data_IF_146845680401
#
_entry.id   IF_146845680401
#
_cell.length_a   1.000
_cell.length_b   1.000
_cell.length_c   1.000
_cell.angle_alpha   90.00
_cell.angle_beta   90.00
_cell.angle_gamma   90.00
#
_symmetry.space_group_name_H-M   'P 1'
#
loop_
_entity.id
_entity.type
_entity.pdbx_description
1 polymer ?
#
# COMPACT_ATOMS: atom_id res chain seq x y z
N UNK A 1 -38.70 -6.58 -15.45
CA UNK A 1 -38.12 -6.71 -13.54
C UNK A 1 -36.84 -7.17 -13.67
N UNK A 2 -35.83 -6.23 -13.40
CA UNK A 2 -35.62 -4.84 -12.45
C UNK A 2 -34.00 -4.90 -12.87
N UNK A 3 -33.91 -3.25 -12.56
CA UNK A 3 -32.94 -2.69 -13.03
C UNK A 3 -31.37 -3.30 -12.09
N UNK A 4 -30.55 -3.35 -13.37
CA UNK A 4 -28.92 -3.32 -12.82
C UNK A 4 -28.14 -2.97 -13.31
N UNK A 5 -28.55 -1.74 -13.03
CA UNK A 5 -27.45 -0.44 -13.72
C UNK A 5 -28.11 0.51 -13.17
N UNK A 6 -28.44 1.19 -11.94
CA UNK A 6 -28.23 2.04 -11.20
C UNK A 6 -27.02 2.35 -10.93
N UNK A 7 -25.98 2.99 -11.41
CA UNK A 7 -24.59 3.31 -10.48
C UNK A 7 -25.00 4.07 -9.28
N UNK A 8 -23.94 3.78 -8.35
CA UNK A 8 -24.43 3.78 -6.86
C UNK A 8 -24.95 5.28 -6.87
N UNK A 9 -26.14 5.50 -5.87
CA UNK A 9 -25.96 6.96 -6.05
C UNK A 9 -25.55 7.98 -4.77
N UNK A 10 -24.98 9.28 -5.00
CA UNK A 10 -23.79 9.93 -4.38
C UNK A 10 -24.06 9.69 -2.90
N UNK A 11 -25.69 9.26 -2.53
CA UNK A 11 -25.76 8.53 -1.14
C UNK A 11 -25.74 7.34 -0.58
N UNK A 12 -25.61 6.50 -1.62
CA UNK A 12 -25.43 5.57 -1.11
C UNK A 12 -23.81 5.52 -0.97
N UNK A 13 -23.14 5.58 -2.08
CA UNK A 13 -21.31 6.13 -1.64
C UNK A 13 -21.26 6.94 -0.65
N UNK A 14 -22.02 7.73 0.37
CA UNK A 14 -21.97 8.42 1.61
C UNK A 14 -22.54 7.47 2.49
N UNK A 15 -23.05 6.88 2.43
CA UNK A 15 -23.87 5.70 3.22
C UNK A 15 -22.49 4.83 3.76
N UNK A 16 -21.88 4.25 2.65
CA UNK A 16 -21.36 2.84 2.58
C UNK A 16 -19.99 3.53 3.15
N UNK A 17 -19.90 4.56 3.04
CA UNK A 17 -18.43 5.22 3.75
C UNK A 17 -18.51 5.44 5.11
N UNK A 18 -19.78 6.09 5.79
CA UNK A 18 -20.23 6.45 7.15
C UNK A 18 -20.00 4.96 7.52
N UNK A 19 -20.73 4.12 6.82
CA UNK A 19 -20.92 2.74 8.43
C UNK A 19 -19.96 2.21 7.81
N UNK A 20 -18.81 1.69 7.18
CA UNK A 20 -17.20 1.78 7.15
C UNK A 20 -16.38 2.37 8.51
N UNK A 21 -16.53 3.53 8.58
CA UNK A 21 -16.05 4.73 9.56
C UNK A 21 -16.47 4.26 11.16
N UNK A 22 -18.24 3.65 11.19
CA UNK A 22 -18.60 3.59 12.33
C UNK A 22 -18.16 1.77 12.78
N UNK A 23 -17.64 1.09 11.89
CA UNK A 23 -17.58 -0.70 12.03
C UNK A 23 -15.91 -0.33 12.51
N UNK A 24 -14.96 0.60 12.10
CA UNK A 24 -13.91 1.11 12.51
C UNK A 24 -13.50 0.98 13.81
N UNK A 25 -14.17 2.35 14.48
CA UNK A 25 -14.35 2.87 15.01
C UNK A 25 -14.49 2.37 16.89
N UNK A 26 -15.74 1.19 16.59
CA UNK A 26 -15.92 0.22 17.31
C UNK A 26 -14.72 -0.80 17.73
N UNK A 27 -13.55 -0.46 16.98
CA UNK A 27 -12.58 -1.69 17.23
C UNK A 27 -11.37 -0.81 17.45
N UNK A 28 -11.08 0.42 18.15
CA UNK A 28 -10.16 1.09 18.47
C UNK A 28 -10.60 1.58 20.14
N UNK A 29 -12.02 1.28 20.58
CA UNK A 29 -11.78 1.50 22.10
C UNK A 29 -11.54 0.13 22.98
N UNK A 30 -10.55 -0.33 23.04
CA UNK A 30 -9.82 -0.98 23.88
C UNK A 30 -8.51 -0.97 24.15
N UNK A 31 -8.06 0.07 24.42
CA UNK A 31 -6.85 0.66 24.87
C UNK A 31 -6.87 1.83 25.52
N UNK A 32 -7.47 1.81 26.19
CA UNK A 32 -7.38 2.98 27.04
C UNK A 32 -7.25 2.37 28.75
N UNK A 33 -6.20 2.08 29.76
CA UNK A 33 -6.08 1.94 31.05
C UNK A 33 -4.63 2.82 31.43
N UNK A 34 -4.92 3.65 31.91
CA UNK A 34 -4.19 4.39 32.80
C UNK A 34 -3.60 3.94 33.99
N UNK A 35 -2.41 3.78 33.97
CA UNK A 35 -1.25 3.63 35.28
C UNK A 35 -0.24 3.41 35.60
N UNK A 36 0.34 4.13 36.14
CA UNK A 36 2.04 4.91 36.79
C UNK A 36 2.51 5.15 35.86
N UNK A 37 3.50 6.37 36.42
CA UNK A 37 4.40 6.67 35.96
C UNK A 37 5.60 6.32 37.22
N UNK A 38 6.95 6.19 36.86
CA UNK A 38 7.91 6.39 37.07
C UNK A 38 9.10 5.04 37.26
N UNK A 39 10.29 5.29 36.85
CA UNK A 39 11.94 4.78 37.22
C UNK A 39 12.31 3.40 36.93
N UNK A 40 13.10 3.21 35.82
CA UNK A 40 14.60 3.44 36.37
C UNK A 40 15.12 2.38 35.17
N UNK A 41 16.36 2.90 35.14
CA UNK A 41 17.79 3.50 34.52
C UNK A 41 18.48 2.09 34.14
N UNK A 42 18.15 1.50 32.90
CA UNK A 42 19.24 -0.44 32.44
C UNK A 42 19.72 0.03 30.75
N UNK A 43 20.59 0.84 30.47
CA UNK A 43 21.29 0.36 29.09
C UNK A 43 21.44 -1.44 29.50
N UNK A 44 20.37 -2.55 28.70
CA UNK A 44 21.53 -3.72 29.04
C UNK A 44 21.02 -3.98 26.90
N UNK A 45 22.04 -4.17 26.10
CA UNK A 45 21.38 -4.73 25.03
C UNK A 45 20.98 -6.12 24.97
N UNK A 46 19.78 -6.04 24.55
CA UNK A 46 19.00 -7.27 24.44
C UNK A 46 19.77 -8.35 23.20
N UNK A 47 20.81 -9.06 23.64
CA UNK A 47 20.89 -10.11 22.95
C UNK A 47 19.91 -11.19 22.52
N UNK A 48 19.18 -11.22 21.28
CA UNK A 48 18.15 -11.88 20.75
C UNK A 48 18.64 -13.77 20.74
N UNK A 49 18.64 -14.09 21.82
CA UNK A 49 18.98 -15.57 22.19
C UNK A 49 17.72 -16.31 22.67
N UNK A 50 16.38 -16.00 22.61
CA UNK A 50 15.71 -16.81 22.34
C UNK A 50 14.65 -16.47 21.31
N UNK A 51 14.50 -18.35 20.34
CA UNK A 51 14.06 -18.10 19.16
C UNK A 51 12.20 -17.88 20.10
N UNK A 52 10.92 -17.02 19.53
CA UNK A 52 9.79 -17.26 19.66
C UNK A 52 9.17 -18.11 19.29
N UNK A 53 8.58 -19.32 20.23
CA UNK A 53 8.29 -20.42 20.02
C UNK A 53 6.71 -19.70 19.20
N UNK A 54 6.46 -20.04 17.82
CA UNK A 54 5.48 -19.50 17.16
C UNK A 54 4.20 -20.66 17.98
N UNK A 55 3.10 -19.53 18.56
CA UNK A 55 1.85 -20.81 18.87
C UNK A 55 1.50 -20.62 17.64
N UNK A 56 1.24 -22.32 17.52
CA UNK A 56 0.89 -22.64 16.66
C UNK A 56 -0.90 -22.78 16.76
N UNK A 57 -2.08 -22.29 15.53
CA UNK A 57 -3.06 -22.47 15.97
C UNK A 57 -4.34 -23.07 15.42
N UNK A 58 -4.12 -24.20 16.91
CA UNK A 58 -5.57 -25.41 16.72
C UNK A 58 -6.34 -25.72 15.48
N UNK A 59 -6.03 -27.40 15.15
CA UNK A 59 -6.68 -27.55 14.14
C UNK A 59 -8.40 -27.97 14.24
N UNK A 60 -9.17 -26.70 13.55
CA UNK A 60 -10.12 -26.86 13.44
C UNK A 60 -10.77 -27.73 12.43
N UNK A 61 -11.05 -29.07 12.64
CA UNK A 61 -12.60 -29.80 12.25
C UNK A 61 -12.23 -29.11 10.38
N UNK A 62 -12.44 -30.87 9.70
CA UNK A 62 -12.87 -30.55 8.58
C UNK A 62 -14.42 -31.03 8.38
N UNK A 63 -15.42 -30.48 7.53
CA UNK A 63 -16.63 -31.11 7.04
C UNK A 63 -16.72 -31.16 5.94
N UNK A 64 -16.68 -32.14 5.18
CA UNK A 64 -17.23 -32.65 3.74
C UNK A 64 -17.30 -31.36 2.61
N UNK A 65 -16.60 -32.10 1.85
CA UNK A 65 -16.79 -31.40 0.49
C UNK A 65 -18.40 -31.45 0.09
N UNK A 66 -19.37 -30.65 -0.27
CA UNK A 66 -20.56 -31.03 -0.87
C UNK A 66 -20.56 -30.58 -2.18
N UNK A 67 -20.06 -31.32 -3.33
CA UNK A 67 -20.61 -30.62 -4.78
C UNK A 67 -22.10 -30.91 -5.57
N UNK A 68 -22.20 -29.63 -5.47
CA UNK A 68 -23.71 -29.09 -6.74
C UNK A 68 -23.35 -27.46 -6.68
N UNK A 69 -22.88 -26.89 -7.70
CA UNK A 69 -23.52 -26.57 -9.20
C UNK A 69 -22.82 -26.56 -10.02
N UNK A 70 -22.72 -26.84 -11.34
CA UNK A 70 -22.01 -26.66 -12.32
C UNK A 70 -21.85 -25.38 -12.61
N UNK A 71 -20.87 -24.74 -12.92
CA UNK A 71 -20.37 -23.96 -14.34
C UNK A 71 -19.99 -24.45 -15.05
N UNK A 72 -20.20 -24.70 -16.25
CA UNK A 72 -19.74 -25.59 -16.91
C UNK A 72 -18.12 -24.40 -17.69
N UNK A 73 -16.89 -25.22 -17.40
CA UNK A 73 -15.53 -24.44 -17.72
C UNK A 73 -16.05 -24.30 -19.03
N UNK A 74 -16.35 -23.00 -19.78
CA UNK A 74 -15.68 -22.74 -21.49
C UNK A 74 -14.09 -22.46 -20.81
N UNK A 75 -13.01 -23.43 -21.91
CA UNK A 75 -12.15 -22.97 -21.42
C UNK A 75 -11.65 -21.57 -21.85
N UNK A 76 -11.33 -21.04 -20.81
CA UNK A 76 -10.75 -19.12 -20.49
C UNK A 76 -9.37 -19.84 -21.50
N UNK A 77 -9.43 -19.59 -23.00
CA UNK A 77 -8.38 -19.47 -23.54
C UNK A 77 -7.83 -18.38 -23.40
N UNK A 78 -6.36 -18.50 -23.14
CA UNK A 78 -5.33 -17.42 -22.53
C UNK A 78 -5.26 -16.61 -23.36
N UNK A 79 -6.00 -15.61 -23.84
CA UNK A 79 -5.68 -14.48 -24.80
C UNK A 79 -4.74 -13.59 -23.87
N UNK A 80 -4.62 -13.75 -22.87
CA UNK A 80 -3.21 -13.03 -22.27
C UNK A 80 -2.06 -13.06 -22.15
N UNK A 81 -1.33 -13.95 -23.36
CA UNK A 81 -0.03 -14.35 -23.28
C UNK A 81 0.38 -13.09 -23.87
N UNK A 82 0.24 -12.16 -23.77
CA UNK A 82 0.92 -10.82 -24.91
C UNK A 82 2.28 -11.11 -25.46
N UNK A 83 2.91 -12.05 -24.65
CA UNK A 83 4.45 -12.10 -24.79
C UNK A 83 4.52 -13.95 -24.90
N UNK A 84 5.57 -14.34 -26.14
CA UNK A 84 6.23 -15.49 -25.78
C UNK A 84 7.02 -15.92 -25.29
N UNK A 85 6.81 -16.92 -24.45
CA UNK A 85 7.51 -18.16 -23.33
C UNK A 85 8.98 -17.49 -22.95
N UNK A 86 9.06 -17.42 -24.80
CA UNK A 86 10.85 -17.43 -25.15
C UNK A 86 10.70 -16.37 -24.56
N UNK A 87 10.50 -15.39 -25.09
CA UNK A 87 10.64 -13.38 -24.69
C UNK A 87 10.78 -13.30 -23.00
N UNK A 88 9.86 -13.91 -22.50
CA UNK A 88 9.12 -13.75 -21.00
C UNK A 88 10.97 -14.07 -20.61
N UNK A 89 11.77 -15.61 -20.67
CA UNK A 89 12.61 -16.92 -20.17
C UNK A 89 13.37 -15.68 -20.53
N UNK A 90 13.88 -15.09 -21.94
CA UNK A 90 14.64 -14.36 -22.26
C UNK A 90 15.31 -12.80 -21.51
N UNK A 91 14.13 -12.34 -21.17
CA UNK A 91 14.16 -11.14 -20.21
C UNK A 91 14.46 -11.69 -18.67
N UNK A 92 14.16 -12.25 -18.43
CA UNK A 92 14.20 -12.87 -17.02
C UNK A 92 15.57 -13.08 -16.67
N UNK A 93 16.42 -13.76 -17.76
CA UNK A 93 17.76 -13.98 -17.79
C UNK A 93 18.69 -13.24 -17.77
N UNK A 94 18.40 -12.11 -18.55
CA UNK A 94 19.23 -10.99 -19.02
C UNK A 94 19.25 -10.34 -17.67
N UNK A 95 17.69 -10.28 -17.06
CA UNK A 95 17.46 -9.20 -15.82
C UNK A 95 18.41 -9.98 -14.41
N UNK A 96 18.48 -11.41 -14.35
CA UNK A 96 19.24 -12.18 -13.61
C UNK A 96 20.68 -11.74 -13.93
N UNK A 97 21.01 -11.66 -15.38
CA UNK A 97 22.69 -11.08 -15.13
C UNK A 97 22.81 -9.98 -14.33
N UNK A 98 21.91 -9.22 -14.44
CA UNK A 98 22.45 -7.52 -14.36
C UNK A 98 22.24 -7.82 -12.86
N UNK A 99 21.09 -8.10 -11.87
CA UNK A 99 21.77 -8.51 -10.93
C UNK A 99 22.77 -9.11 -10.15
N UNK A 100 23.44 -9.94 -10.89
CA UNK A 100 25.13 -10.98 -10.44
C UNK A 100 25.67 -9.58 -10.40
N UNK A 101 25.78 -9.04 -11.64
CA UNK A 101 27.20 -7.70 -12.13
C UNK A 101 26.90 -6.42 -11.45
N UNK A 102 25.61 -6.91 -10.79
CA UNK A 102 25.19 -5.45 -10.04
C UNK A 102 26.02 -6.03 -8.24
N UNK A 103 25.82 -7.47 -7.95
CA UNK A 103 26.65 -7.52 -6.70
C UNK A 103 27.95 -7.96 -6.57
N UNK A 104 28.42 -8.28 -8.41
CA UNK A 104 29.89 -8.47 -7.68
C UNK A 104 30.85 -7.26 -7.76
N UNK A 105 30.47 -5.99 -7.25
CA UNK A 105 31.48 -4.88 -7.67
C UNK A 105 32.17 -5.17 -6.25
N UNK A 106 33.02 -5.33 -5.50
CA UNK A 106 33.61 -5.29 -4.37
C UNK A 106 33.80 -3.84 -3.89
N UNK A 107 33.74 -3.66 -2.77
CA UNK A 107 33.32 -2.45 -2.24
C UNK A 107 34.73 -1.36 -1.92
N UNK A 108 34.38 -0.21 -3.14
CA UNK A 108 35.39 0.96 -2.54
C UNK A 108 34.85 1.78 -1.64
N UNK A 109 35.76 2.35 -1.19
CA UNK A 109 35.14 3.39 -0.23
C UNK A 109 34.46 4.41 -0.45
N UNK A 110 33.37 4.82 0.06
CA UNK A 110 33.15 6.32 0.03
C UNK A 110 32.48 6.96 -1.19
N UNK A 111 31.63 6.20 -2.28
CA UNK A 111 30.49 6.66 -2.85
C UNK A 111 29.38 5.51 -2.35
N UNK A 112 28.41 6.96 -1.46
CA UNK A 112 27.10 5.50 -1.61
C UNK A 112 26.69 4.87 -2.38
N UNK A 113 26.15 3.46 -2.42
CA UNK A 113 26.01 2.87 -3.46
C UNK A 113 24.47 3.11 -3.52
N UNK A 114 24.57 3.83 -5.00
CA UNK A 114 23.00 4.41 -5.99
C UNK A 114 22.49 3.51 -5.61
N UNK A 115 21.46 3.28 -4.62
CA UNK A 115 20.42 2.66 -4.34
C UNK A 115 19.35 2.79 -5.58
N UNK A 116 18.39 1.72 -5.63
CA UNK A 116 17.51 1.69 -6.68
C UNK A 116 16.55 2.74 -6.57
N UNK A 117 16.15 3.30 -4.99
CA UNK A 117 15.51 4.36 -4.61
C UNK A 117 16.02 5.64 -5.32
N UNK A 118 17.34 5.66 -5.52
CA UNK A 118 17.85 6.56 -6.32
C UNK A 118 17.96 7.13 -7.47
N UNK A 119 17.59 5.59 -8.11
CA UNK A 119 17.50 5.81 -9.86
C UNK A 119 16.11 6.19 -9.96
N UNK A 120 15.35 4.97 -8.95
CA UNK A 120 13.79 5.84 -9.14
C UNK A 120 13.27 7.19 -9.11
N UNK A 121 14.28 8.13 -8.07
CA UNK A 121 13.83 9.65 -7.45
C UNK A 121 14.29 9.98 -8.85
N UNK A 122 15.19 10.27 -9.45
CA UNK A 122 15.60 10.76 -10.21
C UNK A 122 14.71 10.56 -11.51
N UNK A 123 14.32 9.57 -11.74
CA UNK A 123 13.72 9.35 -12.97
C UNK A 123 12.18 9.66 -12.50
N UNK A 124 11.21 9.78 -11.54
CA UNK A 124 10.09 10.17 -11.10
C UNK A 124 9.93 11.70 -10.81
N UNK A 125 11.46 12.33 -10.67
CA UNK A 125 10.98 13.67 -10.01
C UNK A 125 10.68 14.63 -11.36
N UNK A 126 11.06 14.27 -12.61
CA UNK A 126 10.54 15.21 -14.07
C UNK A 126 9.41 15.10 -14.12
N UNK A 127 8.73 14.22 -14.06
CA UNK A 127 7.61 13.80 -13.93
C UNK A 127 6.54 14.26 -12.86
N UNK A 128 6.51 14.48 -11.50
CA UNK A 128 6.23 15.21 -10.46
C UNK A 128 6.61 16.53 -10.55
N UNK A 129 7.52 16.89 -11.27
CA UNK A 129 7.91 18.60 -11.25
C UNK A 129 7.44 18.93 -12.49
N UNK A 130 6.50 18.63 -13.68
CA UNK A 130 6.20 19.17 -14.84
C UNK A 130 4.29 19.04 -14.07
N UNK A 131 3.81 18.11 -13.71
CA UNK A 131 2.53 17.80 -12.98
C UNK A 131 2.29 19.20 -11.90
N UNK A 132 3.61 19.27 -10.83
CA UNK A 132 3.51 20.26 -9.98
C UNK A 132 3.56 21.49 -10.45
N UNK A 133 4.35 22.20 -11.28
CA UNK A 133 4.33 23.33 -12.28
C UNK A 133 2.97 23.54 -13.29
N UNK A 134 1.73 22.95 -13.60
CA UNK A 134 0.92 22.73 -14.70
C UNK A 134 -0.50 23.17 -13.41
N UNK A 135 -0.23 22.13 -12.02
CA UNK A 135 -1.49 22.02 -11.04
C UNK A 135 -1.06 23.03 -9.89
N UNK A 136 0.22 23.39 -9.16
CA UNK A 136 0.44 24.20 -8.22
C UNK A 136 0.00 25.35 -8.27
N UNK A 137 -0.36 26.34 -8.87
CA UNK A 137 -0.82 27.29 -8.82
C UNK A 137 -2.31 27.44 -9.22
N UNK A 138 -3.01 26.48 -9.33
CA UNK A 138 -4.43 26.76 -8.92
C UNK A 138 -4.82 26.32 -7.61
N UNK A 139 -4.00 25.41 -7.20
CA UNK A 139 -4.18 24.71 -5.84
C UNK A 139 -4.06 25.77 -5.02
N UNK A 140 -3.04 26.24 -5.07
CA UNK A 140 -2.77 27.72 -4.30
C UNK A 140 -3.68 28.84 -4.19
N UNK A 141 -4.09 29.11 -5.34
CA UNK A 141 -4.89 30.13 -5.75
C UNK A 141 -6.27 29.63 -4.61
N UNK A 142 -7.05 28.71 -4.62
CA UNK A 142 -8.41 28.03 -4.15
C UNK A 142 -7.87 28.20 -2.66
N UNK A 143 -6.48 27.67 -2.26
CA UNK A 143 -6.20 27.60 -0.98
C UNK A 143 -5.99 29.46 -0.10
N UNK A 144 -5.53 30.13 -1.13
CA UNK A 144 -5.38 31.52 -0.68
C UNK A 144 -6.78 32.20 -0.49
N UNK A 145 -7.63 31.78 -1.32
CA UNK A 145 -8.94 32.81 -1.37
C UNK A 145 -9.84 32.14 0.04
N UNK A 146 -9.78 31.00 -0.15
CA UNK A 146 -10.61 30.19 1.16
C UNK A 146 -9.92 31.13 2.37
N UNK A 147 -8.58 30.95 2.70
CA UNK A 147 -7.54 31.66 3.89
C UNK A 147 -8.31 33.29 4.35
N UNK A 148 -8.31 34.18 2.82
CA UNK A 148 -8.76 35.46 2.78
C UNK A 148 -9.99 35.69 3.42
N UNK A 149 -11.15 34.74 3.25
CA UNK A 149 -12.08 34.94 2.86
C UNK A 149 -12.67 34.44 4.78
N UNK A 150 -11.68 33.29 4.96
CA UNK A 150 -11.76 32.84 6.63
C UNK A 150 -10.97 34.10 7.81
N UNK A 151 -10.07 34.83 6.76
CA UNK A 151 -9.72 36.05 7.85
C UNK A 151 -10.58 37.10 7.74
N UNK A 152 -11.10 37.69 6.64
CA UNK A 152 -12.12 38.81 6.84
C UNK A 152 -13.12 38.00 7.52
N UNK A 153 -13.59 37.23 7.73
CA UNK A 153 -14.73 36.78 8.38
C UNK A 153 -14.30 37.17 10.00
N UNK A 154 -13.00 36.70 10.42
CA UNK A 154 -13.42 36.61 11.71
C UNK A 154 -12.23 38.31 11.83
N UNK A 155 -11.91 38.75 11.19
CA UNK A 155 -11.97 40.48 11.61
C UNK A 155 -12.97 41.59 11.58
N UNK A 156 -14.09 40.83 10.98
CA UNK A 156 -15.75 41.35 11.32
C UNK A 156 -16.38 41.15 12.47
#
# INVERSE_FOLDING_TARGET
>A
MGDMSKEPSMEDILSSIRRVIEREDATRIIDDSPASSADDDSDEPLELTQASEFHEPDQRRAPQAETTSQHAADPVEDDATILSSDALAASRQTLASLLHIGSDTPAAPATAPTTIDDLVRESLKPMLKGWLDEHLPGLVERIVTREVERLTKRDD
#
